data_IF_817877919714
#
_entry.id   IF_817877919714
#
_cell.length_a   1.000
_cell.length_b   1.000
_cell.length_c   1.000
_cell.angle_alpha   90.00
_cell.angle_beta   90.00
_cell.angle_gamma   90.00
#
_symmetry.space_group_name_H-M   'P 1'
#
loop_
_entity.id
_entity.type
_entity.pdbx_description
1 polymer ?
#
# COMPACT_ATOMS: atom_id res chain seq x y z
N UNK A 1 8.33 -18.57 -6.99
CA UNK A 1 7.91 -18.63 -8.17
C UNK A 1 7.04 -16.49 -8.47
N UNK A 2 6.12 -16.19 -7.64
CA UNK A 2 5.42 -14.70 -7.63
C UNK A 2 7.03 -13.88 -7.35
N UNK A 3 7.23 -14.33 -6.24
CA UNK A 3 8.52 -13.62 -6.02
C UNK A 3 9.73 -13.39 -6.66
N UNK A 4 9.75 -13.95 -7.74
CA UNK A 4 10.90 -13.98 -8.81
C UNK A 4 10.75 -13.27 -10.23
N UNK A 5 9.36 -13.03 -10.31
CA UNK A 5 8.82 -12.49 -11.77
C UNK A 5 8.68 -10.89 -11.36
N UNK A 6 8.69 -10.18 -12.37
CA UNK A 6 8.19 -8.75 -12.75
C UNK A 6 7.18 -8.66 -11.68
N UNK A 7 6.59 -7.02 -11.82
CA UNK A 7 5.11 -6.83 -11.14
C UNK A 7 4.07 -7.60 -11.68
N UNK A 8 2.90 -8.66 -11.37
CA UNK A 8 2.47 -9.41 -12.11
C UNK A 8 0.88 -9.47 -10.74
N UNK A 9 0.99 -9.39 -9.88
CA UNK A 9 -0.10 -9.42 -8.90
C UNK A 9 -1.31 -8.04 -8.39
N UNK A 10 -2.34 -7.79 -7.94
CA UNK A 10 -2.69 -7.32 -7.88
C UNK A 10 -1.78 -5.72 -7.30
N UNK A 11 -2.80 -4.45 -7.78
CA UNK A 11 -2.03 -3.09 -7.67
C UNK A 11 -1.25 -3.32 -8.82
N UNK A 12 -0.91 -3.47 -9.68
CA UNK A 12 0.17 -3.74 -10.88
C UNK A 12 0.88 -2.35 -11.24
N UNK A 13 -0.55 -1.87 -11.28
CA UNK A 13 -0.22 -0.17 -11.68
C UNK A 13 0.96 0.76 -10.28
N UNK A 14 0.13 0.27 -8.96
CA UNK A 14 1.26 1.21 -8.01
C UNK A 14 2.42 0.25 -8.04
N UNK A 15 2.88 -0.91 -7.77
CA UNK A 15 3.78 -1.39 -8.04
C UNK A 15 4.78 -0.81 -8.98
N UNK A 16 4.27 -0.86 -10.24
CA UNK A 16 5.31 -0.49 -11.73
C UNK A 16 5.13 1.01 -11.20
N UNK A 17 4.73 2.02 -10.68
CA UNK A 17 4.81 3.00 -10.33
C UNK A 17 6.05 3.20 -9.17
N UNK A 18 6.07 2.43 -8.22
CA UNK A 18 6.77 2.52 -7.05
C UNK A 18 8.30 1.77 -7.99
N UNK A 19 8.64 0.53 -9.00
CA UNK A 19 9.61 0.28 -9.52
C UNK A 19 10.28 1.51 -10.37
N UNK A 20 9.58 2.35 -11.06
CA UNK A 20 9.49 3.59 -11.84
C UNK A 20 10.57 3.92 -11.22
N UNK A 21 10.05 4.57 -10.18
CA UNK A 21 11.03 5.87 -9.44
C UNK A 21 12.17 4.99 -8.97
N UNK A 22 12.21 3.99 -8.51
CA UNK A 22 13.43 3.28 -8.16
C UNK A 22 14.26 3.19 -9.13
N UNK A 23 13.73 2.69 -10.30
CA UNK A 23 14.63 2.61 -11.71
C UNK A 23 15.10 4.19 -11.80
N UNK A 24 14.76 5.42 -12.00
CA UNK A 24 15.03 6.63 -12.35
C UNK A 24 15.87 6.77 -11.05
N UNK A 25 16.31 6.69 -10.10
CA UNK A 25 17.49 7.03 -9.31
C UNK A 25 18.53 6.32 -9.91
N UNK A 26 18.44 5.82 -10.50
CA UNK A 26 19.71 5.18 -11.45
C UNK A 26 20.29 5.69 -12.31
N UNK A 27 19.04 5.33 -13.42
CA UNK A 27 19.08 5.97 -15.00
C UNK A 27 19.30 7.30 -14.87
N UNK A 28 18.62 8.04 -14.39
CA UNK A 28 18.75 9.69 -14.42
C UNK A 28 20.08 10.67 -13.27
N UNK A 29 19.28 10.01 -11.84
CA UNK A 29 19.77 11.02 -10.95
C UNK A 29 19.78 10.65 -9.50
N UNK A 30 20.34 10.32 -8.72
CA UNK A 30 20.14 9.61 -7.17
C UNK A 30 19.64 10.50 -6.65
N UNK A 31 19.52 11.99 -7.04
CA UNK A 31 18.53 12.67 -5.60
C UNK A 31 17.29 12.31 -4.99
N UNK A 32 17.40 11.84 -3.88
CA UNK A 32 16.25 11.60 -3.23
C UNK A 32 15.74 12.29 -3.29
N UNK A 33 15.30 13.82 -2.75
CA UNK A 33 14.67 15.33 -2.67
C UNK A 33 13.91 15.55 -3.97
N UNK A 34 14.83 14.83 -5.14
CA UNK A 34 14.18 15.14 -6.44
C UNK A 34 13.95 13.58 -7.36
N UNK A 35 12.89 13.10 -6.88
CA UNK A 35 12.33 11.75 -7.66
C UNK A 35 12.12 12.40 -8.99
N UNK A 36 11.74 11.47 -9.55
CA UNK A 36 11.42 11.04 -10.79
C UNK A 36 10.59 10.16 -11.31
N UNK A 37 9.33 10.30 -11.82
CA UNK A 37 8.59 9.69 -12.59
C UNK A 37 8.49 9.22 -14.17
N UNK A 38 7.98 8.24 -14.64
CA UNK A 38 7.98 7.90 -16.38
C UNK A 38 6.79 8.43 -17.22
N UNK A 39 5.36 8.74 -16.58
CA UNK A 39 4.59 9.64 -16.79
C UNK A 39 5.18 10.96 -16.68
N UNK A 40 5.42 11.49 -17.61
CA UNK A 40 5.96 13.14 -17.67
C UNK A 40 5.82 13.91 -19.22
N UNK A 41 5.24 13.32 -20.15
CA UNK A 41 5.26 13.93 -21.10
C UNK A 41 6.84 14.13 -21.37
N UNK A 42 6.94 15.52 -22.54
CA UNK A 42 8.35 15.68 -22.06
C UNK A 42 9.31 17.00 -21.17
N UNK A 43 8.25 17.04 -20.04
CA UNK A 43 8.86 17.43 -18.97
C UNK A 43 9.85 16.38 -18.26
N UNK A 44 11.12 17.16 -17.19
CA UNK A 44 11.93 16.33 -16.65
C UNK A 44 11.65 15.29 -15.68
N UNK A 45 10.11 15.27 -15.09
CA UNK A 45 9.56 14.10 -14.23
C UNK A 45 9.80 14.40 -13.02
N UNK A 46 10.51 15.58 -12.81
CA UNK A 46 10.47 15.71 -10.58
C UNK A 46 8.85 16.28 -10.68
N UNK A 47 8.71 15.40 -10.08
CA UNK A 47 7.00 15.85 -9.05
C UNK A 47 7.15 15.35 -7.87
N UNK A 48 6.43 16.08 -7.37
CA UNK A 48 5.90 15.54 -5.74
C UNK A 48 5.10 14.65 -5.28
N UNK A 49 5.74 13.45 -4.59
CA UNK A 49 4.87 12.41 -4.34
C UNK A 49 5.04 12.31 -2.91
N UNK A 50 5.08 10.82 -2.64
CA UNK A 50 5.24 10.33 -1.33
C UNK A 50 6.88 9.92 -1.37
N UNK A 51 7.09 10.12 0.36
CA UNK A 51 8.19 10.48 0.08
C UNK A 51 9.54 8.86 -0.30
N UNK A 52 9.98 9.18 -0.91
CA UNK A 52 10.57 7.69 -2.14
C UNK A 52 11.60 7.47 -1.30
N UNK A 53 11.77 7.02 0.13
CA UNK A 53 13.02 5.83 0.84
C UNK A 53 12.96 4.93 0.54
N UNK A 54 11.58 4.47 0.22
CA UNK A 54 11.41 2.67 -0.11
C UNK A 54 12.03 2.93 -1.48
N UNK A 55 11.55 3.17 -2.85
CA UNK A 55 12.11 3.75 -3.81
C UNK A 55 13.63 3.61 -4.16
N UNK A 56 14.63 4.85 -2.84
CA UNK A 56 15.81 4.78 -2.91
C UNK A 56 16.40 3.31 -2.18
N UNK A 57 15.76 2.77 -1.35
CA UNK A 57 16.40 1.71 -1.16
C UNK A 57 16.56 0.49 -2.05
N UNK A 58 15.59 0.33 -2.57
CA UNK A 58 15.22 -0.42 -3.90
C UNK A 58 16.57 -0.05 -4.94
N UNK A 59 16.65 1.60 -5.50
CA UNK A 59 17.50 1.87 -6.01
C UNK A 59 19.38 1.53 -5.65
N UNK A 60 19.32 1.66 -4.39
CA UNK A 60 20.64 1.51 -3.85
C UNK A 60 20.90 -0.59 -4.40
N UNK A 61 19.91 -1.10 -3.74
CA UNK A 61 19.94 -2.71 -4.14
C UNK A 61 20.32 -2.84 -5.88
N UNK A 62 19.28 -2.27 -6.88
CA UNK A 62 19.48 -2.54 -8.18
C UNK A 62 21.05 -1.73 -8.56
N UNK A 63 21.67 -0.95 -8.07
CA UNK A 63 23.42 -0.65 -7.72
C UNK A 63 24.03 -1.60 -7.58
N UNK A 64 24.00 -2.62 -6.38
CA UNK A 64 24.55 -3.80 -6.47
C UNK A 64 24.29 -5.02 -6.94
N UNK A 65 23.30 -5.15 -7.34
CA UNK A 65 22.59 -6.44 -8.03
C UNK A 65 22.33 -6.29 -9.53
N UNK A 66 22.46 -5.12 -9.85
CA UNK A 66 21.53 -4.59 -11.38
C UNK A 66 19.92 -4.46 -11.09
N UNK A 67 19.40 -3.91 -11.93
CA UNK A 67 17.99 -3.38 -12.65
C UNK A 67 17.09 -4.85 -12.08
N UNK A 68 16.62 -5.34 -11.48
CA UNK A 68 15.95 -6.53 -11.04
C UNK A 68 14.97 -6.52 -10.39
N UNK A 69 13.32 -6.08 -11.12
CA UNK A 69 12.41 -5.88 -9.98
C UNK A 69 11.92 -6.69 -9.09
N UNK A 70 12.47 -7.99 -8.68
CA UNK A 70 11.89 -8.74 -7.68
C UNK A 70 12.43 -8.25 -6.26
N UNK A 71 13.79 -7.24 -6.25
CA UNK A 71 14.30 -7.00 -5.41
C UNK A 71 13.65 -5.85 -4.35
N UNK A 72 12.69 -5.57 -5.09
CA UNK A 72 11.30 -4.37 -4.08
C UNK A 72 10.73 -5.41 -3.61
N UNK A 73 10.20 -6.39 -3.89
CA UNK A 73 9.12 -7.53 -3.52
C UNK A 73 10.05 -7.92 -2.49
N UNK A 74 11.44 -8.39 -2.21
CA UNK A 74 12.10 -8.99 -1.07
C UNK A 74 12.62 -8.22 -0.12
N UNK A 75 12.77 -7.01 -0.62
CA UNK A 75 13.01 -5.72 0.64
C UNK A 75 11.63 -5.80 1.21
N UNK A 76 10.00 -5.80 0.59
CA UNK A 76 9.25 -6.06 1.40
C UNK A 76 8.80 -7.14 2.21
N UNK A 77 9.34 -8.17 1.68
CA UNK A 77 9.62 -9.18 1.88
C UNK A 77 9.87 -9.33 3.91
N UNK A 78 11.51 -8.60 3.45
CA UNK A 78 12.61 -8.62 4.66
C UNK A 78 11.77 -7.66 5.76
N UNK A 79 11.33 -6.58 5.44
CA UNK A 79 10.80 -5.50 6.05
C UNK A 79 9.34 -6.46 6.80
N UNK A 80 8.41 -7.34 6.75
CA UNK A 80 7.33 -7.84 6.97
C UNK A 80 7.64 -9.28 7.46
N UNK A 81 9.02 -9.47 7.56
CA UNK A 81 9.43 -10.30 8.73
C UNK A 81 10.02 -9.84 9.58
N UNK A 82 10.86 -9.03 9.90
CA UNK A 82 11.31 -8.52 10.70
C UNK A 82 10.00 -7.89 11.63
N UNK A 83 8.91 -7.01 10.99
CA UNK A 83 7.53 -6.43 11.58
C UNK A 83 6.90 -7.51 12.55
N UNK A 84 6.65 -8.92 11.30
CA UNK A 84 6.30 -9.76 12.43
C UNK A 84 6.80 -10.42 13.76
N UNK A 85 8.28 -10.12 13.63
CA UNK A 85 9.54 -10.76 15.01
C UNK A 85 9.05 -9.51 15.56
N UNK A 86 9.30 -8.49 15.44
CA UNK A 86 8.89 -7.40 16.53
C UNK A 86 7.77 -7.09 17.63
N UNK A 87 6.52 -7.29 16.42
CA UNK A 87 5.11 -7.59 17.11
C UNK A 87 4.87 -8.60 17.98
N UNK A 88 5.36 -9.52 17.27
CA UNK A 88 5.28 -11.35 18.32
C UNK A 88 5.91 -10.74 20.02
N UNK A 89 7.45 -9.87 19.74
CA UNK A 89 7.75 -9.82 20.93
C UNK A 89 7.03 -8.33 21.92
N UNK A 90 6.26 -7.54 20.88
CA UNK A 90 5.62 -6.55 21.71
C UNK A 90 3.90 -6.89 22.23
N UNK A 91 3.87 -8.58 21.11
CA UNK A 91 2.45 -8.67 21.71
C UNK A 91 2.97 -9.66 23.49
N UNK A 92 4.34 -10.56 22.88
CA UNK A 92 4.33 -11.61 24.45
C UNK A 92 4.56 -10.26 25.41
N UNK A 93 5.00 -9.11 25.49
CA UNK A 93 5.28 -8.72 26.51
C UNK A 93 3.84 -7.74 27.10
N UNK A 94 3.01 -7.52 26.24
CA UNK A 94 1.75 -6.53 26.58
C UNK A 94 0.41 -7.89 26.75
N UNK A 95 0.54 -8.63 26.02
CA UNK A 95 -0.54 -9.65 26.02
C UNK A 95 -0.16 -11.29 26.00
N UNK A 96 0.84 -11.88 26.49
CA UNK A 96 1.43 -12.98 26.63
C UNK A 96 0.85 -14.32 26.33
N UNK A 97 -0.44 -14.27 26.44
CA UNK A 97 -1.56 -15.36 26.81
C UNK A 97 -1.99 -15.53 25.01
N UNK A 98 -1.83 -14.47 24.59
CA UNK A 98 -2.28 -14.12 22.89
C UNK A 98 -1.54 -13.89 21.84
N UNK A 99 -0.34 -14.14 22.52
CA UNK A 99 0.93 -13.62 21.78
C UNK A 99 1.01 -14.02 20.30
N UNK A 100 1.34 -15.51 20.37
CA UNK A 100 1.23 -17.06 19.08
C UNK A 100 0.06 -16.15 18.32
N UNK A 101 -1.50 -16.47 18.94
CA UNK A 101 -2.56 -16.15 17.88
C UNK A 101 -2.53 -14.98 17.08
N UNK A 102 -2.06 -13.55 17.92
CA UNK A 102 -1.69 -12.85 17.24
C UNK A 102 -1.02 -12.21 16.26
N UNK A 103 0.06 -13.27 16.46
CA UNK A 103 1.17 -13.27 15.46
C UNK A 103 0.63 -13.85 13.90
N UNK A 104 0.08 -14.63 14.37
CA UNK A 104 -0.31 -16.08 13.24
C UNK A 104 -1.32 -15.06 12.38
N UNK A 105 -2.18 -14.54 13.16
CA UNK A 105 -3.47 -13.73 12.86
C UNK A 105 -2.62 -12.90 11.67
N UNK A 106 -1.85 -12.29 12.03
CA UNK A 106 -1.21 -10.98 11.29
C UNK A 106 -0.59 -11.65 10.30
N UNK A 107 0.08 -12.50 10.18
CA UNK A 107 0.66 -13.27 8.78
C UNK A 107 0.08 -13.44 8.03
N UNK A 108 -1.49 -13.97 8.84
CA UNK A 108 -2.39 -14.87 7.76
C UNK A 108 -3.42 -13.87 7.24
N UNK A 109 -3.62 -12.42 7.94
CA UNK A 109 -3.78 -11.27 7.35
C UNK A 109 -3.63 -11.17 5.63
N UNK A 110 -4.98 -11.12 4.79
CA UNK A 110 -5.01 -11.23 3.52
C UNK A 110 -3.98 -9.89 3.03
N UNK A 111 -3.93 -8.90 3.67
CA UNK A 111 -3.64 -7.76 3.67
C UNK A 111 -2.20 -7.69 3.77
N UNK A 112 -1.50 -8.12 4.73
CA UNK A 112 0.01 -8.11 5.19
C UNK A 112 0.37 -9.10 4.82
N UNK A 113 0.00 -10.53 3.95
CA UNK A 113 0.90 -11.31 3.81
C UNK A 113 0.92 -10.30 1.89
N UNK A 114 -0.14 -10.14 1.29
CA UNK A 114 -0.19 -9.29 -0.33
C UNK A 114 1.16 -8.86 -0.31
N UNK A 115 0.74 -7.59 0.33
CA UNK A 115 1.70 -6.44 0.55
C UNK A 115 3.36 -6.80 1.20
N UNK A 116 3.35 -7.63 1.65
CA UNK A 116 4.41 -8.53 2.24
C UNK A 116 5.26 -9.17 1.07
N UNK A 117 4.79 -8.64 -0.36
CA UNK A 117 5.43 -9.84 -1.46
C UNK A 117 5.11 -8.65 -3.02
N UNK A 118 4.80 -7.31 -2.42
CA UNK A 118 5.05 -6.27 -3.56
C UNK A 118 5.63 -5.02 -3.17
N UNK A 119 6.14 -4.63 -4.66
CA UNK A 119 6.83 -3.23 -4.52
C UNK A 119 6.51 -2.31 -4.04
N UNK A 120 6.38 -1.98 -3.10
CA UNK A 120 5.43 -0.96 -2.35
C UNK A 120 5.76 -0.44 -0.99
N UNK A 121 6.42 0.89 -0.21
CA UNK A 121 6.52 0.92 0.94
C UNK A 121 5.68 0.62 1.72
N UNK A 122 4.51 0.09 1.88
CA UNK A 122 3.64 -0.08 3.06
C UNK A 122 4.10 -0.83 3.67
N UNK A 123 4.87 -1.91 3.80
CA UNK A 123 5.54 -2.93 4.82
C UNK A 123 6.58 -2.39 5.00
N UNK A 124 7.73 -1.72 4.85
CA UNK A 124 8.45 -0.64 5.21
C UNK A 124 8.02 -0.05 6.68
N UNK A 125 6.75 0.86 6.13
CA UNK A 125 5.95 1.89 7.26
C UNK A 125 5.60 0.90 8.43
N UNK A 126 5.19 -0.49 8.09
CA UNK A 126 3.89 -1.19 8.90
C UNK A 126 4.86 -1.54 9.76
N UNK A 127 6.12 -1.53 9.27
CA UNK A 127 7.83 -2.42 10.03
C UNK A 127 8.12 -1.45 11.44
N UNK A 128 8.11 -0.03 10.59
CA UNK A 128 8.70 0.93 11.60
C UNK A 128 7.52 1.41 12.22
N UNK A 129 6.11 1.39 11.64
CA UNK A 129 4.78 1.48 12.65
C UNK A 129 5.53 0.46 13.94
N UNK A 130 5.37 -0.24 14.02
CA UNK A 130 5.24 -1.94 14.93
C UNK A 130 6.65 -1.47 15.79
N UNK A 131 8.14 -0.95 15.37
CA UNK A 131 9.28 -0.63 16.03
C UNK A 131 8.88 0.54 16.71
N UNK A 132 7.90 1.73 16.42
CA UNK A 132 7.81 2.59 17.32
C UNK A 132 6.82 2.10 18.56
N UNK A 133 5.98 1.63 18.29
CA UNK A 133 5.32 1.45 18.98
C UNK A 133 5.95 0.58 20.09
N UNK A 134 6.94 -0.67 19.71
CA UNK A 134 7.64 -1.57 20.51
C UNK A 134 8.69 -0.85 21.24
N UNK A 135 9.33 -0.11 21.17
CA UNK A 135 10.35 1.30 21.76
C UNK A 135 9.40 1.89 22.71
N UNK A 136 8.12 2.53 22.02
CA UNK A 136 7.57 3.66 23.12
C UNK A 136 7.68 2.43 24.43
N UNK A 137 6.85 1.81 23.92
CA UNK A 137 6.48 0.37 25.47
C UNK A 137 7.17 0.36 26.49
N UNK A 138 8.62 -0.24 25.76
CA UNK A 138 9.80 -0.50 26.20
C UNK A 138 10.17 0.87 27.10
N UNK A 139 10.41 2.12 26.55
CA UNK A 139 10.85 3.36 27.18
C UNK A 139 9.60 3.34 27.96
N UNK A 140 8.82 3.71 28.42
CA UNK A 140 7.54 3.07 29.28
C UNK A 140 8.03 2.63 30.63
N UNK A 141 8.43 1.21 30.34
CA UNK A 141 8.89 0.14 30.99
C UNK A 141 10.58 0.36 31.85
N UNK A 142 11.13 1.34 31.11
CA UNK A 142 13.06 1.04 31.62
C UNK A 142 13.49 3.22 31.79
N UNK A 143 12.53 3.90 30.98
CA UNK A 143 12.61 5.54 31.29
C UNK A 143 14.23 5.41 30.27
N UNK A 144 14.37 4.71 29.20
CA UNK A 144 15.88 4.94 28.82
C UNK A 144 15.62 5.85 27.68
N UNK A 145 16.47 7.14 27.48
CA UNK A 145 16.39 8.29 26.26
C UNK A 145 16.66 7.35 24.61
N UNK A 146 17.33 6.55 24.37
CA UNK A 146 17.24 5.74 23.89
C UNK A 146 16.45 5.17 22.96
N UNK A 147 15.45 4.54 23.52
CA UNK A 147 13.89 4.15 23.01
C UNK A 147 13.10 4.99 22.83
N UNK A 148 12.87 6.08 23.63
CA UNK A 148 12.25 7.18 23.23
C UNK A 148 12.88 7.82 21.66
N UNK A 149 13.90 7.54 21.73
CA UNK A 149 14.37 8.33 20.57
C UNK A 149 14.28 7.17 19.28
N UNK A 150 14.49 6.39 19.61
CA UNK A 150 13.99 5.15 18.67
C UNK A 150 12.58 5.02 18.62
N UNK A 151 11.80 5.12 19.04
CA UNK A 151 10.63 5.60 18.83
C UNK A 151 9.97 6.66 17.86
N UNK A 152 10.95 7.85 18.14
CA UNK A 152 10.31 8.95 17.51
C UNK A 152 11.08 8.73 15.84
N UNK A 153 12.58 8.39 15.90
CA UNK A 153 12.46 7.64 14.68
C UNK A 153 11.77 6.82 13.78
N UNK A 154 11.71 6.03 14.45
CA UNK A 154 10.82 4.89 13.66
C UNK A 154 9.00 5.34 13.52
N UNK A 155 8.68 6.22 14.13
CA UNK A 155 7.08 7.15 14.03
C UNK A 155 7.34 8.35 12.83
N UNK A 156 8.65 9.02 12.86
CA UNK A 156 9.17 10.09 11.99
C UNK A 156 9.30 9.26 10.90
N UNK A 157 9.86 7.75 9.87
CA UNK A 157 9.61 7.30 9.11
C UNK A 157 8.87 6.32 8.88
N UNK A 158 7.61 5.79 9.86
CA UNK A 158 6.54 4.96 9.70
C UNK A 158 5.44 5.82 8.44
N UNK A 159 5.23 7.28 9.24
CA UNK A 159 4.75 8.58 8.80
C UNK A 159 5.05 9.22 7.49
N UNK A 160 6.33 9.32 7.54
CA UNK A 160 6.80 10.05 6.41
C UNK A 160 6.86 8.87 4.90
N UNK A 161 6.53 7.79 5.60
CA UNK A 161 6.50 7.12 4.26
C UNK A 161 5.32 6.76 4.24
N UNK A 162 4.34 6.68 5.03
CA UNK A 162 2.68 6.53 5.19
C UNK A 162 2.03 7.34 5.87
N UNK A 163 1.50 8.16 5.62
CA UNK A 163 1.25 9.17 6.33
C UNK A 163 -0.17 8.40 7.47
N UNK A 164 -0.86 7.42 7.09
CA UNK A 164 -1.72 7.24 7.60
C UNK A 164 -1.04 5.79 8.80
N UNK A 165 -0.24 5.91 9.09
CA UNK A 165 0.62 5.35 9.89
C UNK A 165 1.07 6.38 11.41
N UNK A 166 -0.19 7.43 11.38
CA UNK A 166 0.23 8.20 12.76
C UNK A 166 -0.74 7.21 13.15
N UNK A 167 -1.17 6.14 13.05
CA UNK A 167 -2.11 5.50 13.94
C UNK A 167 -1.31 5.05 14.98
N UNK A 168 -0.05 4.60 14.82
CA UNK A 168 0.74 4.10 16.08
C UNK A 168 1.24 5.32 17.14
N UNK A 169 0.90 6.58 16.30
CA UNK A 169 1.09 7.59 17.52
C UNK A 169 -0.49 7.63 18.36
N UNK A 170 -1.63 7.43 17.73
CA UNK A 170 -2.91 7.09 19.00
C UNK A 170 -2.98 6.11 19.51
N UNK A 171 -2.15 5.05 19.45
CA UNK A 171 -1.93 3.84 20.31
C UNK A 171 -1.40 4.11 21.44
N UNK A 172 0.11 4.85 20.99
CA UNK A 172 1.07 5.51 21.80
C UNK A 172 0.38 6.31 22.88
N UNK A 173 -0.53 7.40 22.53
CA UNK A 173 -1.01 8.21 23.79
C UNK A 173 -2.23 7.32 24.50
N UNK A 174 -2.85 6.64 23.96
CA UNK A 174 -4.29 5.94 24.53
C UNK A 174 -3.59 4.36 25.54
N UNK A 175 -2.28 4.16 25.02
CA UNK A 175 -1.75 3.48 25.67
C UNK A 175 -0.94 4.01 27.22
N UNK A 176 -0.57 5.30 27.04
CA UNK A 176 0.16 6.22 27.63
C UNK A 176 -0.96 6.31 28.71
N UNK A 177 -2.26 6.94 28.40
CA UNK A 177 -3.46 7.54 29.07
C UNK A 177 -3.97 6.06 29.85
N UNK A 178 -3.79 4.82 29.09
CA UNK A 178 -3.91 3.49 30.44
C UNK A 178 -3.17 3.55 31.06
N UNK A 179 -2.19 3.50 31.10
CA UNK A 179 -0.72 3.30 32.08
C UNK A 179 -0.84 4.46 33.21
N UNK A 180 -0.93 5.66 32.65
CA UNK A 180 -0.92 6.35 33.87
C UNK A 180 -1.72 7.63 34.05
N UNK A 181 -3.04 7.17 33.57
CA UNK A 181 -4.58 7.87 33.63
C UNK A 181 -4.30 9.03 32.83
N UNK A 182 -5.36 9.70 32.88
CA UNK A 182 -5.89 11.14 32.14
C UNK A 182 -4.92 12.55 32.19
N UNK A 183 -4.50 12.60 33.28
CA UNK A 183 -2.93 13.78 33.79
C UNK A 183 -2.21 13.86 32.64
N UNK A 184 -1.96 12.55 31.78
CA UNK A 184 -0.92 12.83 30.84
C UNK A 184 -1.17 13.68 30.19
N UNK A 185 -2.28 13.76 29.08
CA UNK A 185 -2.64 14.97 28.59
C UNK A 185 -2.32 16.23 28.81
N UNK A 186 -2.44 16.35 29.84
CA UNK A 186 -1.65 18.05 30.74
C UNK A 186 -0.29 18.01 30.33
N UNK A 187 0.54 16.89 30.05
CA UNK A 187 2.18 17.20 30.03
C UNK A 187 2.67 17.09 28.55
N UNK A 188 2.89 18.52 27.88
CA UNK A 188 3.32 18.92 26.99
C UNK A 188 4.31 18.18 26.22
N UNK A 189 5.61 17.43 27.48
CA UNK A 189 6.40 16.47 26.65
C UNK A 189 5.94 15.73 25.89
N UNK A 190 4.72 15.09 25.55
CA UNK A 190 4.24 13.78 25.00
C UNK A 190 3.52 14.46 23.53
N UNK A 191 3.34 16.00 23.73
CA UNK A 191 3.26 16.58 22.92
C UNK A 191 4.26 17.42 21.70
N UNK A 192 5.49 17.56 22.40
CA UNK A 192 6.87 17.78 21.85
C UNK A 192 7.33 16.47 21.15
N UNK A 193 6.59 15.77 21.88
CA UNK A 193 7.61 13.89 21.24
C UNK A 193 6.38 13.83 19.98
N UNK A 194 5.76 13.86 20.52
CA UNK A 194 4.37 13.60 18.58
C UNK A 194 4.59 14.87 17.14
N UNK A 195 4.86 16.03 18.15
CA UNK A 195 5.01 17.04 17.30
C UNK A 195 6.81 16.95 16.14
N UNK A 196 7.43 16.75 16.98
CA UNK A 196 8.95 16.57 16.85
C UNK A 196 9.04 15.66 15.79
N UNK A 197 8.14 14.52 16.45
CA UNK A 197 8.49 12.96 14.90
C UNK A 197 7.78 13.35 14.02
N UNK A 198 6.86 14.05 13.83
CA UNK A 198 6.11 14.50 12.65
C UNK A 198 6.73 15.61 11.69
N UNK A 199 7.61 16.52 12.24
CA UNK A 199 8.27 17.85 11.66
C UNK A 199 8.46 17.14 10.47
N UNK A 200 9.24 16.14 9.74
CA UNK A 200 9.87 15.76 8.71
C UNK A 200 8.53 15.29 7.68
N UNK A 201 7.70 14.54 7.95
CA UNK A 201 6.17 14.21 7.41
C UNK A 201 5.40 15.46 7.33
N UNK A 202 5.30 16.32 8.09
CA UNK A 202 4.60 17.65 7.60
C UNK A 202 5.70 18.18 6.91
N UNK A 203 6.90 18.63 6.94
CA UNK A 203 7.23 19.58 5.55
C UNK A 203 7.55 18.82 4.37
N UNK A 204 7.60 17.26 4.36
CA UNK A 204 7.62 16.68 2.85
C UNK A 204 6.08 16.88 2.21
N UNK A 205 5.03 16.12 2.88
CA UNK A 205 3.72 16.43 2.64
C UNK A 205 3.12 17.61 2.52
N UNK A 206 3.41 18.62 2.90
CA UNK A 206 2.73 19.80 3.15
C UNK A 206 3.51 21.14 2.87
N UNK A 207 4.61 20.80 2.31
CA UNK A 207 5.61 21.98 1.74
C UNK A 207 6.64 21.76 0.57
N UNK A 208 7.05 20.56 0.59
CA UNK A 208 8.40 19.88 0.09
C UNK A 208 7.57 19.23 -1.26
N UNK A 209 6.63 18.59 -1.28
CA UNK A 209 5.92 17.47 -2.57
C UNK A 209 5.29 18.61 -3.59
N UNK A 210 4.71 19.58 -2.90
CA UNK A 210 3.62 20.19 -3.13
C UNK A 210 4.56 20.89 -4.02
N UNK A 211 5.47 21.84 -3.79
CA UNK A 211 6.45 22.68 -4.41
C UNK A 211 7.11 21.85 -5.39
N UNK A 212 7.22 20.60 -5.44
CA UNK A 212 7.85 19.92 -6.56
C UNK A 212 7.17 19.49 -7.73
N UNK A 213 5.71 19.07 -7.26
CA UNK A 213 4.23 19.38 -8.39
C UNK A 213 4.28 20.65 -9.03
N UNK A 214 4.52 21.86 -8.59
CA UNK A 214 3.74 23.30 -8.64
C UNK A 214 5.06 23.81 -9.93
N UNK A 215 6.45 23.51 -9.23
CA UNK A 215 7.50 24.17 -9.90
C UNK A 215 7.83 23.24 -11.11
N UNK A 216 8.21 22.04 -11.84
CA UNK A 216 7.92 21.23 -12.46
C UNK A 216 6.89 20.84 -13.46
N UNK A 217 5.52 21.28 -13.24
CA UNK A 217 4.04 21.09 -13.78
C UNK A 217 3.81 19.83 -13.94
N UNK A 218 3.85 18.84 -13.13
CA UNK A 218 3.43 18.03 -12.73
C UNK A 218 2.41 17.53 -11.36
N UNK A 219 1.57 19.04 -11.89
CA UNK A 219 0.38 18.77 -10.27
C UNK A 219 -0.75 18.17 -10.29
N UNK A 220 -1.02 17.34 -10.94
CA UNK A 220 -1.99 15.98 -10.80
C UNK A 220 -1.26 14.77 -10.61
N UNK A 221 -0.19 14.43 -10.48
CA UNK A 221 0.26 13.30 -10.62
C UNK A 221 0.65 12.73 -8.77
N UNK A 222 0.27 13.55 -7.98
CA UNK A 222 -0.15 13.37 -7.12
C UNK A 222 -1.51 13.23 -5.90
N UNK A 223 -2.00 12.53 -5.90
CA UNK A 223 -3.04 12.53 -4.79
C UNK A 223 -2.82 12.95 -3.47
N UNK A 224 -2.75 14.12 -3.08
CA UNK A 224 -3.18 14.91 -1.85
C UNK A 224 -4.05 14.93 -0.52
N UNK A 225 -5.18 14.12 -1.53
CA UNK A 225 -6.60 14.23 -0.73
C UNK A 225 -7.67 15.42 -1.07
N UNK A 226 -9.26 15.11 -0.68
CA UNK A 226 -9.71 16.02 -1.44
C UNK A 226 -9.57 17.03 0.08
N UNK A 227 -10.29 18.48 -0.08
CA UNK A 227 -9.99 19.49 1.02
C UNK A 227 -11.46 18.99 1.72
N UNK A 228 -11.51 19.10 3.47
CA UNK A 228 -12.38 18.20 4.26
C UNK A 228 -13.59 18.50 3.75
N UNK A 229 -14.10 19.88 3.62
CA UNK A 229 -15.36 20.53 3.06
C UNK A 229 -15.71 19.14 2.07
N UNK A 230 -15.15 19.28 0.87
CA UNK A 230 -15.71 18.64 -0.18
C UNK A 230 -16.09 16.75 0.05
N UNK A 231 -15.10 16.42 1.36
CA UNK A 231 -15.59 15.28 1.94
C UNK A 231 -16.77 15.10 2.77
N UNK A 232 -16.92 16.12 3.23
CA UNK A 232 -18.00 16.11 4.79
C UNK A 232 -19.60 16.27 3.41
N UNK A 233 -19.39 17.37 2.56
CA UNK A 233 -20.37 17.13 1.37
C UNK A 233 -20.77 15.86 0.69
N UNK A 234 -19.95 14.84 0.16
CA UNK A 234 -19.73 14.03 -0.38
C UNK A 234 -20.37 12.75 1.10
N UNK A 235 -19.65 12.70 2.53
CA UNK A 235 -20.43 12.01 3.63
C UNK A 235 -22.20 12.67 3.54
N UNK A 236 -22.39 13.61 3.64
CA UNK A 236 -23.76 14.35 3.82
C UNK A 236 -24.83 13.81 2.63
N UNK A 237 -24.33 13.87 1.41
CA UNK A 237 -25.27 13.36 0.62
C UNK A 237 -25.35 11.92 -0.08
N UNK A 238 -25.52 10.72 1.05
CA UNK A 238 -25.32 9.56 1.12
C UNK A 238 -24.93 9.36 0.03
N UNK A 239 -23.50 9.78 -0.28
CA UNK A 239 -22.49 9.00 -1.16
C UNK A 239 -22.08 7.70 -0.40
N UNK A 240 -21.55 8.00 0.87
CA UNK A 240 -21.16 6.73 1.55
C UNK A 240 -22.00 5.15 1.70
N UNK A 241 -21.92 4.14 1.37
CA UNK A 241 -22.46 3.34 1.86
C UNK A 241 -21.89 2.47 2.77
N UNK A 242 -22.04 2.50 4.18
CA UNK A 242 -21.46 1.81 5.27
C UNK A 242 -21.72 0.29 5.31
N UNK A 243 -22.26 -0.11 4.69
CA UNK A 243 -22.33 -1.40 4.42
C UNK A 243 -20.80 -2.30 3.46
N UNK A 244 -20.57 -1.28 2.28
CA UNK A 244 -19.45 -1.75 1.28
C UNK A 244 -17.95 -1.03 2.67
N UNK A 245 -18.07 -0.64 3.39
CA UNK A 245 -17.21 -0.28 3.93
C UNK A 245 -17.12 -1.28 5.05
N UNK A 246 -17.82 -2.32 5.71
CA UNK A 246 -17.95 -3.14 6.35
C UNK A 246 -17.65 -4.67 5.21
N UNK A 247 -17.99 -4.92 4.44
CA UNK A 247 -17.89 -5.70 3.16
C UNK A 247 -16.16 -5.94 2.86
N UNK A 248 -16.06 -4.55 2.41
CA UNK A 248 -14.45 -4.60 2.21
C UNK A 248 -13.51 -4.93 3.52
N UNK A 249 -13.91 -4.30 4.70
CA UNK A 249 -12.97 -4.74 5.30
C UNK A 249 -13.10 -6.56 6.26
N UNK A 250 -13.94 -6.80 5.81
CA UNK A 250 -13.71 -8.11 6.11
C UNK A 250 -13.43 -9.16 4.39
N UNK A 251 -14.02 -8.68 3.64
CA UNK A 251 -13.24 -9.27 2.40
C UNK A 251 -11.94 -9.25 1.89
N UNK A 252 -11.88 -8.08 1.99
CA UNK A 252 -10.45 -7.05 1.57
C UNK A 252 -8.82 -7.39 2.38
N UNK A 253 -9.65 -7.33 3.38
CA UNK A 253 -8.31 -7.20 4.89
C UNK A 253 -8.32 -8.35 5.65
N UNK A 254 -9.66 -8.37 6.24
CA UNK A 254 -9.45 -10.11 7.67
C UNK A 254 -9.68 -11.25 7.48
N UNK A 255 -10.66 -11.59 6.12
CA UNK A 255 -11.25 -12.64 6.21
C UNK A 255 -11.96 -12.80 6.87
N UNK A 256 -13.34 -13.29 6.49
CA UNK A 256 -14.96 -13.55 7.37
C UNK A 256 -14.90 -14.71 8.31
N UNK A 257 -13.54 -15.24 8.00
CA UNK A 257 -13.55 -16.06 9.57
C UNK A 257 -12.85 -15.80 10.80
N UNK A 258 -12.49 -14.52 10.96
CA UNK A 258 -12.03 -13.48 12.36
C UNK A 258 -13.67 -13.00 12.23
N UNK A 259 -14.74 -12.39 11.71
CA UNK A 259 -15.75 -11.82 12.48
C UNK A 259 -16.40 -12.99 13.12
N UNK A 260 -16.22 -14.56 12.85
CA UNK A 260 -16.64 -15.63 13.43
C UNK A 260 -16.56 -15.83 14.73
N UNK A 261 -14.83 -15.42 14.79
CA UNK A 261 -14.13 -15.77 15.76
C UNK A 261 -14.28 -14.58 16.99
N UNK A 262 -14.39 -13.62 16.44
CA UNK A 262 -14.97 -12.29 17.48
C UNK A 262 -16.51 -12.33 17.80
N UNK A 263 -17.46 -13.01 17.04
CA UNK A 263 -18.70 -13.38 17.37
C UNK A 263 -18.94 -14.34 18.57
N UNK A 264 -18.15 -15.20 18.15
CA UNK A 264 -17.78 -16.61 19.15
C UNK A 264 -17.08 -16.27 20.41
N UNK A 265 -16.20 -14.69 20.92
CA UNK A 265 -15.77 -14.14 21.96
C UNK A 265 -17.10 -13.72 22.51
N UNK A 266 -17.68 -12.86 21.76
CA UNK A 266 -18.77 -12.44 22.51
C UNK A 266 -19.84 -12.71 22.98
N UNK A 267 -20.35 -13.75 22.01
CA UNK A 267 -21.02 -14.80 22.57
C UNK A 267 -20.96 -16.08 23.89
N UNK A 268 -19.43 -16.42 23.82
CA UNK A 268 -19.15 -16.93 24.99
C UNK A 268 -19.18 -15.46 26.37
N UNK A 269 -18.50 -14.89 25.78
CA UNK A 269 -18.54 -13.62 27.00
C UNK A 269 -20.09 -12.94 27.78
N UNK A 270 -20.96 -12.62 26.83
CA UNK A 270 -22.23 -12.77 26.91
C UNK A 270 -22.85 -14.08 27.87
N UNK A 271 -22.29 -15.69 27.49
CA UNK A 271 -23.18 -16.29 28.47
C UNK A 271 -22.71 -16.60 29.97
N UNK A 272 -21.03 -15.82 30.10
CA UNK A 272 -20.87 -16.17 31.64
C UNK A 272 -21.73 -15.09 32.31
N UNK A 273 -22.50 -14.00 32.14
CA UNK A 273 -23.48 -12.60 32.74
C UNK A 273 -22.98 -12.81 33.76
N UNK A 274 -22.33 -13.33 34.93
CA UNK A 274 -22.06 -12.95 36.50
C UNK A 274 -21.35 -12.10 37.23
N UNK A 275 -20.52 -11.39 35.99
CA UNK A 275 -19.59 -10.68 36.80
C UNK A 275 -19.08 -9.46 35.84
N UNK A 276 -19.94 -8.32 35.93
CA UNK A 276 -19.87 -7.24 34.89
C UNK A 276 -19.04 -6.57 35.41
N UNK A 277 -18.50 -6.21 36.64
CA UNK A 277 -17.15 -5.84 37.33
C UNK A 277 -16.19 -6.28 36.93
N UNK A 278 -15.49 -7.30 36.55
CA UNK A 278 -14.68 -8.11 36.19
C UNK A 278 -14.55 -7.62 34.51
N UNK A 279 -15.45 -7.15 33.79
CA UNK A 279 -15.49 -6.97 32.29
C UNK A 279 -15.04 -5.70 32.06
N UNK A 280 -15.10 -4.78 33.01
CA UNK A 280 -14.85 -3.06 33.17
C UNK A 280 -13.04 -3.51 33.29
N UNK A 281 -12.63 -4.03 34.02
CA UNK A 281 -11.06 -3.79 34.06
C UNK A 281 -10.53 -4.40 32.50
N UNK A 282 -11.18 -5.35 32.38
CA UNK A 282 -10.84 -6.29 31.15
C UNK A 282 -10.97 -5.12 29.76
N UNK A 283 -11.94 -4.93 29.75
CA UNK A 283 -12.49 -3.56 28.77
C UNK A 283 -11.48 -2.69 28.67
N UNK A 284 -11.05 -1.86 29.82
CA UNK A 284 -9.97 -0.97 30.16
C UNK A 284 -8.59 -1.90 29.77
N UNK A 285 -7.95 -2.73 29.31
CA UNK A 285 -7.17 -3.32 28.83
C UNK A 285 -7.11 -3.43 27.47
N UNK A 286 -8.50 -3.29 26.81
CA UNK A 286 -7.98 -3.12 25.97
C UNK A 286 -8.71 -1.73 24.95
N UNK A 287 -9.07 -0.99 25.80
CA UNK A 287 -9.14 0.56 25.42
C UNK A 287 -7.95 0.75 24.52
N UNK A 288 -6.37 0.68 24.64
CA UNK A 288 -5.61 1.09 23.66
C UNK A 288 -6.08 0.76 22.26
N UNK A 289 -5.91 -0.91 22.31
CA UNK A 289 -6.70 -1.65 20.75
C UNK A 289 -7.96 -0.74 20.37
N UNK A 290 -8.79 -1.09 21.33
CA UNK A 290 -10.27 -0.93 20.31
C UNK A 290 -9.71 0.88 20.49
N UNK A 291 -9.87 1.74 20.84
CA UNK A 291 -10.05 3.12 20.85
C UNK A 291 -8.77 3.44 19.34
N UNK A 292 -7.77 2.63 19.32
CA UNK A 292 -6.83 3.23 17.89
C UNK A 292 -7.86 2.78 16.59
N UNK A 293 -8.18 1.61 16.81
CA UNK A 293 -9.23 0.96 15.70
C UNK A 293 -10.31 1.92 15.40
N UNK A 294 -10.69 1.84 16.16
CA UNK A 294 -12.27 3.40 15.87
C UNK A 294 -12.04 4.32 15.74
N UNK A 295 -10.41 5.25 16.12
CA UNK A 295 -10.37 6.54 15.68
C UNK A 295 -9.50 6.69 14.59
N UNK A 296 -8.42 5.53 13.95
CA UNK A 296 -8.57 5.06 12.87
C UNK A 296 -9.60 5.70 11.91
N UNK A 297 -10.29 4.36 12.19
CA UNK A 297 -11.41 4.28 11.05
C UNK A 297 -12.05 5.72 11.09
N UNK A 298 -12.04 6.10 11.94
CA UNK A 298 -13.18 7.56 12.07
C UNK A 298 -12.54 8.65 11.38
N UNK A 299 -11.06 8.38 11.24
CA UNK A 299 -10.06 9.42 10.68
C UNK A 299 -10.41 9.27 9.53
N UNK A 300 -9.85 7.92 8.64
CA UNK A 300 -10.11 7.45 7.81
C UNK A 300 -11.34 7.99 6.99
N UNK A 301 -12.59 8.18 6.78
CA UNK A 301 -13.87 8.29 6.91
C UNK A 301 -14.07 9.97 6.54
N UNK A 302 -13.16 10.41 7.66
CA UNK A 302 -13.62 12.00 7.48
C UNK A 302 -12.07 12.88 6.41
N UNK A 303 -10.81 12.40 6.23
CA UNK A 303 -9.82 12.19 5.50
C UNK A 303 -10.05 11.74 4.12
N UNK A 304 -10.04 10.61 4.00
CA UNK A 304 -10.21 9.81 2.83
C UNK A 304 -11.37 9.79 1.90
N UNK A 305 -12.78 9.75 2.50
CA UNK A 305 -14.18 9.51 2.35
C UNK A 305 -13.94 8.47 1.52
N UNK A 306 -15.21 8.17 0.43
CA UNK A 306 -14.98 7.13 -1.05
C UNK A 306 -13.79 6.64 -1.38
N UNK A 307 -13.44 7.66 -1.68
CA UNK A 307 -11.44 7.71 -2.63
C UNK A 307 -11.02 6.20 -1.53
N UNK A 308 -11.06 5.76 -0.47
CA UNK A 308 -10.91 4.88 0.65
C UNK A 308 -11.08 3.10 -0.17
N UNK A 309 -12.35 3.11 -1.08
CA UNK A 309 -12.75 1.88 -1.02
C UNK A 309 -12.17 1.66 -2.22
N UNK A 310 -11.30 2.39 -2.59
CA UNK A 310 -10.47 1.63 -4.02
C UNK A 310 -9.06 1.34 -3.79
N UNK A 311 -8.99 1.53 -2.62
CA UNK A 311 -7.43 1.55 -2.16
C UNK A 311 -7.43 0.82 -0.60
N UNK A 312 -7.32 -0.37 -0.70
CA UNK A 312 -7.76 -1.19 0.25
C UNK A 312 -6.50 -1.51 1.27
N UNK A 313 -5.31 -0.84 0.65
CA UNK A 313 -4.16 -0.93 1.51
C UNK A 313 -3.97 0.14 2.89
N UNK A 314 -4.78 1.27 2.28
CA UNK A 314 -4.72 1.91 3.53
C UNK A 314 -5.77 1.72 5.47
N UNK A 315 -6.08 0.72 5.26
CA UNK A 315 -6.51 -0.10 6.12
C UNK A 315 -5.32 -0.75 7.12
N UNK A 316 -3.86 -1.11 6.54
CA UNK A 316 -2.70 -1.53 7.13
C UNK A 316 -2.51 -1.17 8.30
N UNK A 317 -2.67 -0.15 8.80
CA UNK A 317 -2.07 0.61 10.29
C UNK A 317 -2.85 -0.10 11.26
N UNK A 318 -4.18 -0.49 10.91
CA UNK A 318 -5.06 -0.92 12.12
C UNK A 318 -4.82 -2.64 11.85
N UNK A 319 -4.21 -3.07 11.26
CA UNK A 319 -4.15 -4.89 11.03
C UNK A 319 -3.10 -6.02 12.30
N UNK A 320 -2.39 -4.87 12.41
CA UNK A 320 -1.97 -5.26 13.72
C UNK A 320 -2.99 -5.21 15.03
N UNK A 321 -3.35 -4.36 15.58
CA UNK A 321 -4.25 -3.87 16.43
C UNK A 321 -5.38 -5.04 16.73
N UNK A 322 -6.11 -5.18 15.23
CA UNK A 322 -7.27 -6.16 15.19
C UNK A 322 -6.64 -7.41 15.50
N UNK A 323 -5.57 -7.65 15.09
CA UNK A 323 -5.11 -9.38 14.79
C UNK A 323 -4.77 -9.60 16.75
N UNK A 324 -4.46 -8.39 17.98
CA UNK A 324 -4.60 -9.18 18.65
C UNK A 324 -5.72 -9.57 19.19
N UNK A 325 -6.37 -8.62 19.04
CA UNK A 325 -8.46 -8.86 19.03
C UNK A 325 -8.72 -9.95 18.59
N UNK A 326 -8.45 -10.86 17.89
CA UNK A 326 -8.55 -12.13 16.86
C UNK A 326 -8.02 -13.05 17.70
N UNK A 327 -6.55 -12.77 18.43
CA UNK A 327 -6.11 -13.68 19.06
C UNK A 327 -6.42 -13.94 20.21
N UNK A 328 -6.95 -13.02 20.55
CA UNK A 328 -8.16 -13.03 22.03
C UNK A 328 -9.16 -14.02 22.12
N UNK A 329 -9.76 -13.31 21.08
CA UNK A 329 -11.07 -14.37 20.51
C UNK A 329 -10.52 -15.55 20.30
N UNK A 330 -9.30 -16.31 19.30
CA UNK A 330 -9.04 -17.94 19.54
C UNK A 330 -8.69 -18.45 21.20
N UNK A 331 -7.56 -17.23 21.51
CA UNK A 331 -7.43 -17.51 23.24
C UNK A 331 -9.11 -18.16 24.07
N UNK A 332 -9.53 -17.37 23.90
CA UNK A 332 -11.11 -17.59 24.46
C UNK A 332 -12.00 -19.00 24.19
N UNK A 333 -11.66 -18.86 22.96
CA UNK A 333 -12.27 -19.94 22.58
C UNK A 333 -11.34 -21.76 22.87
N UNK A 334 -10.37 -21.53 22.84
CA UNK A 334 -9.76 -22.37 23.46
C UNK A 334 -9.70 -22.75 24.94
N UNK A 335 -9.98 -21.88 25.47
CA UNK A 335 -10.15 -21.92 27.46
C UNK A 335 -11.38 -22.34 27.40
N UNK A 336 -12.18 -21.81 26.92
CA UNK A 336 -14.14 -22.01 27.16
C UNK A 336 -14.29 -23.98 26.35
N UNK A 337 -13.87 -24.01 25.41
CA UNK A 337 -13.82 -25.28 24.92
C UNK A 337 -12.89 -26.19 25.28
N UNK A 338 -12.42 -26.40 26.35
CA UNK A 338 -11.71 -27.22 27.43
C UNK A 338 -11.64 -28.61 26.83
N UNK A 339 -12.26 -29.22 26.58
CA UNK A 339 -12.68 -31.08 26.39
C UNK A 339 -12.48 -31.26 24.88
N UNK A 340 -12.22 -30.04 24.11
CA UNK A 340 -12.09 -30.24 22.41
C UNK A 340 -10.45 -29.89 22.83
N UNK A 341 -9.52 -28.72 23.71
CA UNK A 341 -8.58 -28.19 23.32
C UNK A 341 -7.67 -28.38 22.44
N UNK A 342 -7.39 -29.66 22.19
CA UNK A 342 -6.19 -30.27 21.07
C UNK A 342 -7.04 -30.24 19.52
N UNK A 343 -8.50 -30.73 19.80
CA UNK A 343 -8.90 -30.28 18.08
C UNK A 343 -9.29 -28.65 18.14
N UNK A 344 -9.71 -28.04 19.07
CA UNK A 344 -9.13 -26.65 18.46
C UNK A 344 -7.71 -26.00 18.35
N UNK A 345 -7.14 -26.56 19.12
CA UNK A 345 -5.45 -25.88 19.06
C UNK A 345 -5.20 -26.21 17.74
N UNK A 346 -5.07 -27.17 17.06
CA UNK A 346 -5.26 -27.91 15.44
C UNK A 346 -6.18 -26.99 14.38
N UNK A 347 -7.42 -26.94 14.93
CA UNK A 347 -8.01 -26.22 14.10
C UNK A 347 -7.67 -24.27 13.74
N UNK A 348 -6.84 -23.72 14.92
CA UNK A 348 -6.61 -22.58 15.20
C UNK A 348 -5.42 -22.72 14.46
N UNK A 349 -4.92 -23.36 14.26
CA UNK A 349 -3.19 -23.52 13.68
C UNK A 349 -3.76 -23.94 12.23
N UNK A 350 -4.69 -24.91 11.71
CA UNK A 350 -5.19 -25.00 10.42
C UNK A 350 -5.10 -24.09 9.62
N UNK A 351 -6.05 -23.64 10.31
CA UNK A 351 -6.99 -22.29 9.47
C UNK A 351 -6.28 -21.20 8.69
N UNK A 352 -5.13 -20.40 9.64
CA UNK A 352 -4.67 -19.62 9.20
C UNK A 352 -3.46 -20.76 8.25
N UNK A 353 -3.08 -21.42 8.24
CA UNK A 353 -2.37 -21.96 7.01
C UNK A 353 -3.05 -22.21 6.12
N UNK A 354 -4.28 -22.49 5.81
CA UNK A 354 -5.12 -23.19 4.66
C UNK A 354 -5.39 -22.07 4.24
N UNK A 355 -5.21 -20.79 4.81
CA UNK A 355 -5.61 -19.32 4.22
C UNK A 355 -4.54 -18.56 3.56
N UNK A 356 -3.01 -19.26 4.31
CA UNK A 356 -1.72 -18.72 3.77
C UNK A 356 -1.40 -19.87 2.24
N UNK A 357 -1.92 -20.72 2.25
CA UNK A 357 -2.01 -22.08 1.30
C UNK A 357 -2.82 -21.17 0.29
N UNK A 358 -4.32 -20.99 0.66
CA UNK A 358 -5.04 -20.35 -0.63
C UNK A 358 -4.53 -19.19 -0.78
N UNK A 359 -3.86 -17.79 -0.24
CA UNK A 359 -3.31 -16.72 -0.96
C UNK A 359 -1.70 -17.15 -1.66
N UNK A 360 -1.02 -18.01 -0.80
CA UNK A 360 0.23 -18.37 -2.30
C UNK A 360 -0.42 -18.77 -3.73
N UNK A 361 -1.76 -19.95 -3.72
CA UNK A 361 -1.64 -20.60 -4.64
C UNK A 361 -2.73 -19.36 -5.59
N UNK A 362 -3.43 -18.51 -4.86
CA UNK A 362 -4.14 -17.37 -5.45
C UNK A 362 -2.88 -16.51 -6.48
N UNK A 363 -1.74 -16.31 -5.40
CA UNK A 363 -0.82 -15.42 -6.35
C UNK A 363 0.26 -16.60 -7.38
N UNK A 364 0.58 -17.88 -6.83
CA UNK A 364 1.03 -18.55 -7.86
C UNK A 364 0.25 -18.97 -9.46
N UNK A 365 -1.23 -19.04 -9.04
CA UNK A 365 -1.76 -19.32 -10.20
C UNK A 365 -1.87 -18.36 -11.19
N UNK A 366 -2.06 -17.08 -10.60
CA UNK A 366 -2.03 -15.72 -11.41
C UNK A 366 -0.54 -15.53 -12.33
N UNK A 367 0.49 -15.50 -11.57
CA UNK A 367 2.09 -15.88 -11.87
C UNK A 367 2.16 -16.88 -12.87
N UNK A 368 2.13 -18.23 -12.66
CA UNK A 368 1.84 -19.50 -13.61
C UNK A 368 1.24 -19.50 -14.86
N UNK A 369 0.28 -18.88 -14.98
CA UNK A 369 -0.39 -18.38 -16.35
C UNK A 369 -0.03 -17.25 -17.08
N UNK A 370 1.79 -16.70 -16.70
CA UNK A 370 2.38 -15.70 -17.73
C UNK A 370 1.07 -14.85 -17.93
N UNK A 371 2.21 -13.24 -17.46
CA UNK A 371 1.88 -11.94 -17.70
C UNK A 371 2.45 -11.79 -19.05
N UNK A 372 1.55 -11.86 -20.64
CA UNK A 372 2.17 -11.31 -21.26
C UNK A 372 3.07 -10.03 -21.80
N UNK A 373 2.66 -8.86 -20.84
CA UNK A 373 3.23 -7.42 -20.39
C UNK A 373 4.45 -7.47 -19.87
N UNK A 374 4.87 -8.80 -19.59
CA UNK A 374 6.68 -8.90 -19.06
C UNK A 374 7.32 -9.21 -20.04
N UNK A 375 6.87 -9.21 -21.55
CA UNK A 375 7.61 -9.34 -22.87
C UNK A 375 7.89 -8.06 -23.59
N UNK A 376 6.45 -6.81 -23.07
CA UNK A 376 6.76 -5.09 -23.50
C UNK A 376 7.65 -4.84 -23.85
N UNK A 377 8.36 -4.83 -22.88
CA UNK A 377 10.21 -4.53 -22.90
C UNK A 377 10.97 -4.95 -24.56
N UNK A 378 10.91 -5.90 -25.10
CA UNK A 378 11.78 -6.21 -25.74
C UNK A 378 10.79 -6.05 -27.03
N UNK A 379 9.49 -6.18 -27.35
CA UNK A 379 8.95 -5.96 -28.58
C UNK A 379 9.05 -4.09 -28.36
N UNK A 380 9.12 -3.34 -28.08
CA UNK A 380 9.06 -1.91 -27.62
C UNK A 380 10.49 -1.93 -28.12
N UNK A 381 11.79 -2.61 -27.60
CA UNK A 381 12.93 -2.36 -27.94
C UNK A 381 13.68 -2.42 -29.36
N UNK A 382 12.63 -3.37 -29.64
CA UNK A 382 13.44 -3.92 -31.40
C UNK A 382 12.57 -3.09 -32.17
N UNK A 383 11.43 -1.95 -32.02
CA UNK A 383 10.91 -0.68 -32.72
C UNK A 383 10.95 0.60 -32.59
N UNK A 384 11.29 0.63 -31.14
CA UNK A 384 10.93 2.22 -30.79
C UNK A 384 12.54 2.74 -30.31
N UNK A 385 12.98 3.42 -30.06
CA UNK A 385 14.28 4.11 -30.13
C UNK A 385 14.31 4.24 -28.75
N UNK A 386 15.60 3.90 -27.50
CA UNK A 386 15.54 4.32 -26.06
C UNK A 386 14.53 5.72 -25.70
N UNK A 387 15.49 7.03 -26.35
CA UNK A 387 14.78 7.90 -25.95
C UNK A 387 13.67 8.90 -26.90
N UNK A 388 12.90 8.03 -27.51
CA UNK A 388 11.48 8.71 -28.19
C UNK A 388 10.68 8.42 -26.53
N UNK A 389 9.90 9.55 -26.80
CA UNK A 389 8.99 9.77 -26.30
C UNK A 389 7.30 9.11 -27.00
N UNK A 390 7.07 8.32 -25.70
CA UNK A 390 6.01 7.49 -26.54
C UNK A 390 4.25 7.41 -25.56
N UNK A 391 2.91 7.40 -26.32
CA UNK A 391 2.05 7.56 -25.39
C UNK A 391 1.72 6.07 -25.44
N UNK A 392 0.66 5.93 -23.63
CA UNK A 392 0.78 4.54 -23.15
C UNK A 392 -1.21 4.26 -23.16
N UNK A 393 -1.46 3.10 -23.09
CA UNK A 393 -2.94 2.84 -23.35
C UNK A 393 -3.36 2.92 -21.25
N UNK A 394 -4.46 2.60 -21.09
CA UNK A 394 -5.04 2.29 -19.41
C UNK A 394 -5.33 3.54 -18.44
N UNK A 395 -4.31 4.89 -18.95
CA UNK A 395 -4.44 5.98 -18.22
C UNK A 395 -3.52 5.93 -16.88
N UNK A 396 -2.88 4.55 -16.60
CA UNK A 396 -1.93 4.20 -15.61
C UNK A 396 -0.28 3.54 -16.20
N UNK A 397 0.21 3.97 -15.55
CA UNK A 397 1.86 3.64 -15.10
C UNK A 397 2.04 2.36 -15.67
N UNK A 398 1.09 1.26 -16.18
CA UNK A 398 1.91 -0.40 -16.26
C UNK A 398 2.33 -0.60 -18.05
N UNK A 399 1.59 -0.24 -18.50
CA UNK A 399 2.15 0.10 -20.09
C UNK A 399 3.72 0.78 -20.05
N UNK A 400 4.15 2.06 -19.19
CA UNK A 400 4.73 2.94 -19.98
C UNK A 400 6.20 2.44 -19.09
N UNK A 401 5.59 1.63 -18.05
CA UNK A 401 7.04 0.66 -16.88
C UNK A 401 7.54 -0.28 -17.71
N UNK A 402 6.86 -1.20 -18.46
CA UNK A 402 7.05 -2.24 -19.04
C UNK A 402 7.59 -1.87 -20.47
N UNK A 403 7.20 -0.89 -20.85
CA UNK A 403 7.31 0.05 -22.23
C UNK A 403 9.04 0.15 -21.98
N UNK A 404 9.60 0.95 -20.69
CA UNK A 404 11.16 0.77 -20.63
C UNK A 404 10.91 2.68 -21.15
N UNK A 405 10.08 3.42 -21.27
CA UNK A 405 10.19 5.03 -21.96
C UNK A 405 9.41 5.59 -21.17
N UNK A 406 9.33 7.02 -22.11
CA UNK A 406 8.66 8.60 -21.10
C UNK A 406 7.74 8.70 -22.08
N UNK A 407 7.22 9.57 -21.65
CA UNK A 407 6.33 10.47 -22.21
C UNK A 407 4.32 10.49 -21.72
N UNK A 408 3.72 10.12 -22.45
CA UNK A 408 2.07 10.15 -22.06
C UNK A 408 1.50 8.89 -21.55
N UNK A 409 0.46 9.28 -20.51
CA UNK A 409 -0.57 7.92 -20.45
C UNK A 409 -2.38 8.38 -20.90
N UNK A 410 -2.93 8.01 -21.85
CA UNK A 410 -4.43 8.36 -22.18
C UNK A 410 -5.17 7.16 -21.89
N UNK A 411 -6.45 7.17 -21.02
CA UNK A 411 -7.74 6.07 -21.22
C UNK A 411 -7.64 5.49 -22.36
N UNK A 412 -8.44 4.73 -22.44
CA UNK A 412 -8.53 3.99 -24.19
C UNK A 412 -9.72 4.32 -24.80
N UNK A 413 -10.47 5.01 -24.34
CA UNK A 413 -11.12 6.51 -24.89
C UNK A 413 -10.86 7.63 -25.51
N UNK A 414 -9.92 8.12 -24.81
CA UNK A 414 -8.98 9.16 -24.96
C UNK A 414 -8.17 9.03 -26.46
N UNK A 415 -7.35 7.74 -26.38
CA UNK A 415 -6.50 7.45 -27.25
C UNK A 415 -7.73 7.11 -28.54
N UNK A 416 -9.15 6.88 -28.72
CA UNK A 416 -9.49 6.82 -30.09
C UNK A 416 -10.13 7.62 -30.58
N UNK A 417 -10.03 9.05 -29.72
CA UNK A 417 -9.60 10.36 -30.37
C UNK A 417 -8.41 11.11 -30.75
N UNK A 418 -8.30 10.75 -32.04
CA UNK A 418 -7.16 11.39 -32.48
C UNK A 418 -6.85 12.64 -32.74
N UNK A 419 -7.25 13.70 -32.29
CA UNK A 419 -7.13 15.29 -31.80
C UNK A 419 -6.23 15.02 -30.28
N UNK A 420 -6.44 14.15 -28.93
CA UNK A 420 -6.02 14.01 -28.12
C UNK A 420 -4.69 13.54 -28.78
N UNK A 421 -3.94 12.72 -29.52
CA UNK A 421 -2.93 12.24 -29.66
C UNK A 421 -2.22 13.30 -30.95
N UNK A 422 -3.22 13.79 -31.78
CA UNK A 422 -2.44 15.30 -33.01
C UNK A 422 -1.98 15.78 -31.98
N UNK A 423 -2.60 16.10 -30.76
CA UNK A 423 -2.00 17.55 -29.80
C UNK A 423 -0.41 17.02 -29.27
N UNK A 424 -0.44 15.46 -28.83
CA UNK A 424 1.08 15.02 -27.89
C UNK A 424 1.73 14.52 -28.61
N UNK A 425 1.27 14.43 -30.15
CA UNK A 425 2.69 14.51 -31.06
C UNK A 425 3.26 15.82 -31.45
N UNK A 426 1.96 16.65 -31.10
CA UNK A 426 3.13 18.13 -31.33
C UNK A 426 3.62 18.64 -30.40
N UNK A 427 3.74 18.19 -28.68
CA UNK A 427 4.06 17.99 -27.80
C UNK A 427 5.59 17.17 -27.91
N UNK A 428 5.57 16.48 -29.10
CA UNK A 428 6.87 15.13 -29.08
C UNK A 428 7.16 14.02 -29.19
N UNK A 429 5.23 13.70 -29.35
CA UNK A 429 5.37 11.90 -29.09
C UNK A 429 5.50 11.81 -30.05
N UNK A 430 6.62 10.48 -30.33
CA UNK A 430 6.70 9.82 -32.04
C UNK A 430 6.39 8.26 -32.17
N UNK A 431 5.92 7.43 -30.91
CA UNK A 431 5.02 6.28 -31.19
C UNK A 431 3.82 6.17 -30.22
N UNK A 432 2.84 5.40 -30.68
CA UNK A 432 1.23 4.92 -29.57
C UNK A 432 2.15 3.27 -29.20
N UNK A 433 2.30 2.71 -27.95
CA UNK A 433 2.64 1.34 -27.39
C UNK A 433 1.44 1.33 -26.80
N UNK A 434 0.26 0.50 -27.22
CA UNK A 434 -0.79 -0.51 -26.57
C UNK A 434 -0.04 -1.57 -26.03
N UNK A 435 -0.08 -2.01 -24.78
CA UNK A 435 0.17 -2.94 -23.66
C UNK A 435 -0.75 -4.16 -24.09
N UNK A 436 -1.49 -5.10 -23.26
CA UNK A 436 -2.12 -6.00 -22.92
C UNK A 436 -3.55 -5.31 -23.13
N UNK A 437 -4.26 -5.46 -24.69
CA UNK A 437 -5.94 -5.20 -24.65
C UNK A 437 -6.45 -6.11 -25.25
N UNK A 438 -8.22 -5.70 -24.88
CA UNK A 438 -8.93 -6.86 -25.05
C UNK A 438 -9.54 -6.77 -26.98
N UNK A 439 -10.04 -7.80 -27.31
CA UNK A 439 -10.00 -7.79 -28.48
C UNK A 439 -10.86 -6.89 -29.29
N UNK A 440 -11.83 -6.29 -28.38
CA UNK A 440 -12.71 -5.17 -29.31
C UNK A 440 -12.03 -3.80 -29.04
N UNK A 441 -11.18 -3.85 -28.30
CA UNK A 441 -10.41 -2.40 -28.25
C UNK A 441 -9.78 -2.80 -28.87
N UNK A 442 -8.67 -3.87 -29.19
CA UNK A 442 -7.83 -3.90 -30.14
C UNK A 442 -8.63 -3.81 -31.93
N UNK A 443 -9.59 -4.46 -32.28
CA UNK A 443 -10.04 -3.89 -33.18
C UNK A 443 -10.29 -2.35 -33.30
N UNK A 444 -10.98 -1.86 -32.70
CA UNK A 444 -11.39 0.03 -32.49
C UNK A 444 -9.91 0.37 -32.60
N UNK A 445 -9.22 0.25 -32.03
CA UNK A 445 -7.55 0.94 -32.10
C UNK A 445 -7.37 0.49 -33.96
N UNK A 446 -7.52 0.04 -34.29
CA UNK A 446 -6.76 -0.52 -35.06
C UNK A 446 -7.70 -0.18 -36.84
N UNK A 447 -9.04 0.56 -36.62
CA UNK A 447 -9.80 1.06 -37.36
C UNK A 447 -9.28 2.74 -37.20
N UNK A 448 -9.37 2.91 -35.97
CA UNK A 448 -9.03 4.48 -35.77
C UNK A 448 -7.95 4.71 -36.28
N UNK A 449 -6.48 4.22 -36.25
CA UNK A 449 -5.55 3.77 -36.63
C UNK A 449 -4.98 2.99 -38.40
N UNK A 450 -6.20 3.05 -38.74
CA UNK A 450 -6.18 2.67 -39.88
C UNK A 450 -4.85 3.03 -41.35
N UNK A 451 -4.86 4.75 -41.06
CA UNK A 451 -4.05 5.18 -41.53
C UNK A 451 -2.25 5.66 -40.98
N UNK A 452 -2.13 4.67 -40.44
CA UNK A 452 -0.77 4.83 -39.74
C UNK A 452 0.06 2.93 -40.25
N UNK A 453 1.05 3.15 -40.14
CA UNK A 453 1.73 1.37 -39.74
C UNK A 453 1.47 0.90 -38.30
N UNK A 454 0.91 -0.26 -38.36
CA UNK A 454 0.24 -0.83 -37.02
C UNK A 454 1.64 -1.86 -37.02
N UNK A 455 2.63 -2.09 -36.06
CA UNK A 455 3.38 -3.31 -35.85
C UNK A 455 2.54 -4.08 -35.04
N UNK A 456 2.18 -5.37 -35.12
CA UNK A 456 1.84 -6.19 -33.71
C UNK A 456 2.30 -7.66 -33.70
N UNK A 457 2.23 -7.66 -31.79
CA UNK A 457 3.40 -8.86 -31.81
C UNK A 457 2.00 -9.85 -32.05
N UNK A 458 2.17 -10.74 -32.95
CA UNK A 458 1.42 -11.86 -33.29
C UNK A 458 1.07 -12.51 -31.48
N UNK A 459 1.54 -12.61 -30.58
CA UNK A 459 1.71 -13.51 -29.81
C UNK A 459 1.15 -13.05 -28.28
N UNK A 460 1.21 -11.88 -27.85
CA UNK A 460 0.88 -10.97 -27.11
C UNK A 460 -0.37 -10.13 -27.51
N UNK A 461 -0.55 -9.65 -28.29
CA UNK A 461 -1.35 -8.37 -28.62
C UNK A 461 -0.87 -7.48 -28.37
N UNK A 462 0.50 -7.00 -28.20
CA UNK A 462 0.93 -5.59 -28.34
C UNK A 462 0.67 -4.75 -29.36
N UNK A 463 0.70 -3.54 -29.14
CA UNK A 463 0.74 -2.64 -30.95
C UNK A 463 1.50 -1.54 -30.49
N UNK A 464 2.46 -1.12 -31.73
CA UNK A 464 2.83 -0.25 -31.67
C UNK A 464 3.02 0.66 -33.37
N UNK A 465 2.38 1.45 -32.97
CA UNK A 465 1.80 2.71 -33.89
C UNK A 465 3.10 4.23 -34.11
N UNK A 466 3.82 3.85 -34.71
CA UNK A 466 4.57 5.13 -35.23
C UNK A 466 4.15 6.11 -35.61
N UNK A 467 4.12 7.41 -34.96
CA UNK A 467 3.01 8.40 -35.53
C UNK A 467 4.04 9.56 -36.42
N UNK A 468 5.06 9.81 -36.72
CA UNK A 468 6.13 10.60 -37.62
C UNK A 468 6.39 9.90 -39.03
N UNK A 469 5.54 8.87 -39.48
CA UNK A 469 5.65 8.49 -40.78
C UNK A 469 5.51 9.37 -42.12
N UNK A 470 5.92 10.08 -42.59
CA UNK A 470 6.18 10.91 -43.79
C UNK A 470 5.21 10.05 -44.75
N UNK A 471 3.71 10.71 -44.49
CA UNK A 471 2.68 10.30 -45.59
C UNK A 471 2.23 11.39 -45.73
N UNK A 472 2.42 12.56 -46.69
CA UNK A 472 1.71 13.37 -47.09
C UNK A 472 -0.09 13.15 -46.66
N UNK A 473 -0.83 13.68 -45.52
CA UNK A 473 -2.06 14.05 -45.52
C UNK A 473 -2.49 14.46 -47.44
N UNK A 474 -2.82 14.18 -48.12
CA UNK A 474 -3.46 14.11 -49.03
C UNK A 474 -4.71 14.27 -48.95
N UNK A 475 -5.58 15.96 -49.43
CA UNK A 475 -6.48 16.75 -48.76
C UNK A 475 -7.21 15.94 -49.51
#
# INVERSE_FOLDING_TARGET
PFLFVRPDLTHLWRQTDTAAVARNFIEEDSNLFLPRVDIRGNLTGITGMEFPFYNYIVSLLYRIFGIWDPLGKWLSLACSTIALTVFYRLALQLWPVMASYATLTLLSSYLFFQLGSMVMPDMMAMAFHIFSVYFFVRFLDSDKPSLLAGSSVSFMLATLLRPYHGAAGIFMMLHLIHRQGIKVLLNLKWYAFGFISSLPMIGWYFFYSPKLSDSYGLTSYFFMGKPLRQIWLEILADKINPMQWVYELFQSYLNWAYLLILLVFLYVKFQKKKSWTLDLAFLWHLFPLLGTVLLVIILLVLTVGNHFFVHAYYMLPIIPYLSVLFGLGMHTIQTYFTRWSLYAHRLLIVVPIIVLLSQYSHSYIKTWKGNPIHHLETFVDMHVPKDALIITDGGNPITMYFAHRKGWTLGNQALLALGNVDQLKSEGASYVVLGQLDLSTQEAMRRVYSDYPILTDPTSRFMIIPLNVSGERTH
#
